data_IF_783909918734
#
_entry.id   IF_783909918734
#
_cell.length_a   1.000
_cell.length_b   1.000
_cell.length_c   1.000
_cell.angle_alpha   90.00
_cell.angle_beta   90.00
_cell.angle_gamma   90.00
#
_symmetry.space_group_name_H-M   'P 1'
#
loop_
_entity.id
_entity.type
_entity.pdbx_description
1 polymer ?
#
# COMPACT_ATOMS: atom_id res chain seq x y z
N UNK A 1 66.03 2.39 3.62
CA UNK A 1 64.88 2.96 4.37
C UNK A 1 63.74 1.84 3.24
N UNK A 2 63.17 1.20 4.17
CA UNK A 2 61.77 -0.06 4.13
C UNK A 2 61.18 0.35 4.87
N UNK A 3 60.16 1.67 3.54
CA UNK A 3 59.00 1.73 4.23
C UNK A 3 57.78 0.42 3.76
N UNK A 4 57.53 -0.08 5.26
CA UNK A 4 56.13 -0.92 5.71
C UNK A 4 54.83 -0.13 5.11
N UNK A 5 54.43 -0.65 4.24
CA UNK A 5 52.93 -0.51 3.96
C UNK A 5 52.12 -0.97 4.82
N UNK A 6 51.31 -0.77 5.78
CA UNK A 6 50.53 -0.94 6.89
C UNK A 6 48.97 -1.16 6.47
N UNK A 7 48.55 -1.85 5.78
CA UNK A 7 47.33 -2.50 4.83
C UNK A 7 46.44 -2.21 6.00
N UNK A 8 45.18 -1.52 6.38
CA UNK A 8 43.93 -1.64 7.09
C UNK A 8 43.12 -2.22 6.46
N UNK A 9 42.80 -3.57 6.44
CA UNK A 9 41.89 -4.16 5.77
C UNK A 9 40.57 -3.53 6.60
N UNK A 10 39.64 -2.79 6.17
CA UNK A 10 38.41 -2.19 6.48
C UNK A 10 37.81 -3.56 6.27
N UNK A 11 37.51 -4.51 7.04
CA UNK A 11 36.53 -5.00 7.11
C UNK A 11 35.12 -4.95 6.67
N UNK A 12 34.50 -4.91 6.17
CA UNK A 12 32.75 -4.43 6.02
C UNK A 12 31.87 -5.51 6.17
N UNK A 13 31.95 -5.56 7.18
CA UNK A 13 30.57 -6.41 7.92
C UNK A 13 29.64 -6.43 6.85
N UNK A 14 29.34 -7.63 6.50
CA UNK A 14 28.49 -7.75 5.38
C UNK A 14 27.02 -7.77 6.47
N UNK A 15 26.31 -6.87 6.94
CA UNK A 15 25.13 -6.86 7.60
C UNK A 15 23.90 -7.68 7.03
N UNK A 16 24.11 -8.70 8.10
CA UNK A 16 22.89 -10.01 7.96
C UNK A 16 21.51 -8.75 7.26
N UNK A 17 20.96 -9.43 6.25
CA UNK A 17 19.86 -8.82 5.85
C UNK A 17 18.87 -9.05 6.32
N UNK A 18 18.08 -8.06 7.55
CA UNK A 18 17.14 -8.24 8.24
C UNK A 18 15.77 -8.76 7.27
N UNK A 19 15.26 -9.97 7.95
CA UNK A 19 13.64 -9.85 7.53
C UNK A 19 12.84 -10.38 8.54
N UNK A 20 11.34 -10.33 8.21
CA UNK A 20 10.28 -10.66 8.72
C UNK A 20 10.49 -12.16 9.10
N UNK A 21 10.31 -12.75 10.54
CA UNK A 21 10.09 -13.90 10.38
C UNK A 21 8.58 -14.27 10.35
N UNK A 22 8.38 -15.24 10.68
CA UNK A 22 7.03 -15.74 10.92
C UNK A 22 6.23 -15.43 12.29
N UNK A 23 7.11 -15.53 13.16
CA UNK A 23 7.09 -14.77 14.74
C UNK A 23 6.73 -12.84 14.18
N UNK A 24 7.55 -12.21 13.77
CA UNK A 24 7.44 -10.97 14.04
C UNK A 24 5.82 -10.37 12.83
N UNK A 25 5.67 -11.24 11.99
CA UNK A 25 4.32 -11.09 11.11
C UNK A 25 3.00 -12.06 12.17
N UNK A 26 3.20 -12.86 12.46
CA UNK A 26 2.07 -13.19 13.28
C UNK A 26 2.04 -12.06 14.38
N UNK A 27 2.91 -11.81 15.22
CA UNK A 27 2.78 -10.42 15.94
C UNK A 27 2.02 -9.47 15.69
N UNK A 28 2.76 -8.49 14.64
CA UNK A 28 2.55 -8.02 13.10
C UNK A 28 0.98 -7.65 13.49
N UNK A 29 0.42 -9.01 12.82
CA UNK A 29 -1.44 -9.15 12.45
C UNK A 29 -2.22 -9.03 13.74
N UNK A 30 -1.50 -9.74 14.85
CA UNK A 30 -2.42 -9.27 16.16
C UNK A 30 -2.64 -8.19 16.90
N UNK A 31 -1.29 -7.64 16.80
CA UNK A 31 -1.22 -6.34 17.08
C UNK A 31 -2.33 -5.47 16.41
N UNK A 32 -2.15 -5.18 15.10
CA UNK A 32 -2.73 -4.23 13.92
C UNK A 32 -4.47 -5.10 13.98
N UNK A 33 -4.57 -6.21 14.15
CA UNK A 33 -6.33 -6.80 14.43
C UNK A 33 -6.57 -6.33 15.89
N UNK A 34 -6.14 -6.32 17.19
CA UNK A 34 -6.44 -5.60 18.28
C UNK A 34 -6.40 -4.28 18.02
N UNK A 35 -5.76 -3.51 17.36
CA UNK A 35 -6.13 -2.43 17.46
C UNK A 35 -7.50 -1.83 16.30
N UNK A 36 -7.89 -2.52 15.48
CA UNK A 36 -8.96 -2.32 14.84
C UNK A 36 -10.36 -3.11 15.28
N UNK A 37 -10.21 -3.82 16.49
CA UNK A 37 -10.79 -4.46 17.25
C UNK A 37 -11.23 -3.40 18.36
N UNK A 38 -10.48 -2.66 18.95
CA UNK A 38 -10.76 -1.75 20.08
C UNK A 38 -10.86 -0.15 19.38
N UNK A 39 -10.77 -0.30 18.43
CA UNK A 39 -11.51 1.15 17.28
C UNK A 39 -13.14 0.44 17.03
N UNK A 40 -13.53 -0.77 16.83
CA UNK A 40 -14.74 -1.08 16.45
C UNK A 40 -14.70 -1.14 14.69
N UNK A 41 -13.39 -1.35 14.23
CA UNK A 41 -13.64 -1.38 12.53
C UNK A 41 -12.48 -2.60 12.27
N UNK A 42 -13.65 -3.31 12.25
CA UNK A 42 -13.21 -4.58 11.71
C UNK A 42 -12.56 -4.81 10.25
N UNK A 43 -10.91 -5.06 10.32
CA UNK A 43 -10.33 -5.10 9.03
C UNK A 43 -10.09 -5.95 8.03
N UNK A 44 -9.53 -5.93 6.90
CA UNK A 44 -8.41 -6.94 6.31
C UNK A 44 -6.89 -6.39 6.34
N UNK A 45 -6.22 -6.99 7.05
CA UNK A 45 -5.10 -6.45 7.20
C UNK A 45 -3.84 -8.07 6.14
N UNK A 46 -2.66 -7.09 5.81
CA UNK A 46 -1.79 -7.75 5.18
C UNK A 46 -0.35 -7.45 5.25
N UNK A 47 0.45 -8.39 5.40
CA UNK A 47 2.11 -8.47 5.64
C UNK A 47 2.53 -8.39 4.67
N UNK A 48 3.85 -7.97 4.09
CA UNK A 48 4.70 -7.69 2.78
C UNK A 48 5.98 -7.67 3.12
N UNK A 49 7.31 -8.62 2.89
CA UNK A 49 8.26 -8.40 2.49
C UNK A 49 8.74 -6.80 2.23
N UNK A 50 10.34 -6.85 1.91
CA UNK A 50 11.09 -5.59 1.44
C UNK A 50 10.54 -5.62 -0.39
N UNK A 51 10.46 -6.97 -1.00
CA UNK A 51 9.82 -7.29 -2.58
C UNK A 51 8.72 -7.22 -2.83
N UNK A 52 8.15 -7.01 -1.84
CA UNK A 52 6.62 -7.35 -1.67
C UNK A 52 5.87 -9.17 -1.99
N UNK A 53 6.74 -9.92 -1.68
CA UNK A 53 6.07 -11.01 -1.16
C UNK A 53 4.90 -10.86 -0.32
N UNK A 54 3.70 -11.51 -0.40
CA UNK A 54 2.87 -11.62 0.68
C UNK A 54 3.08 -12.48 1.77
N UNK A 55 3.40 -12.27 2.74
CA UNK A 55 3.85 -12.84 4.11
C UNK A 55 2.92 -13.12 4.99
N UNK A 56 1.71 -12.84 4.86
CA UNK A 56 0.32 -13.14 5.92
C UNK A 56 -0.66 -12.29 5.32
N UNK A 57 -1.59 -12.43 5.63
CA UNK A 57 -2.91 -11.32 5.72
C UNK A 57 -4.33 -12.50 6.19
N UNK A 58 -4.46 -11.31 7.48
CA UNK A 58 -5.63 -11.58 8.09
C UNK A 58 -7.25 -10.92 7.85
N UNK A 59 -8.37 -11.70 7.62
CA UNK A 59 -9.47 -10.59 7.52
C UNK A 59 -10.46 -11.44 8.93
N UNK A 60 -10.93 -9.90 9.42
CA UNK A 60 -11.22 -10.15 10.72
C UNK A 60 -12.89 -10.63 10.48
N UNK A 61 -13.59 -10.94 11.19
CA UNK A 61 -15.01 -11.53 11.49
C UNK A 61 -15.69 -9.88 11.13
N UNK A 62 -16.80 -9.94 10.43
CA UNK A 62 -17.64 -8.56 10.63
C UNK A 62 -17.04 -7.54 10.16
N UNK A 63 -15.64 -7.39 9.29
CA UNK A 63 -15.63 -6.65 8.03
C UNK A 63 -16.02 -6.14 6.98
N UNK A 64 -16.96 -4.74 7.07
CA UNK A 64 -17.97 -4.96 5.75
C UNK A 64 -16.98 -3.57 5.22
N UNK A 65 -17.27 -4.42 3.61
CA UNK A 65 -15.93 -3.90 2.96
C UNK A 65 -16.86 -3.61 1.77
N UNK A 66 -17.92 -3.48 1.74
CA UNK A 66 -18.73 -2.50 0.46
C UNK A 66 -19.38 -1.23 0.74
N UNK A 67 -19.18 -0.32 1.04
CA UNK A 67 -20.14 0.53 1.16
C UNK A 67 -21.59 0.84 0.18
N UNK A 68 -22.51 0.50 0.66
CA UNK A 68 -23.55 0.95 -0.83
C UNK A 68 -23.87 2.32 -0.67
N UNK A 69 -23.55 3.10 -0.03
CA UNK A 69 -23.99 4.39 -0.61
C UNK A 69 -22.63 4.61 -1.43
N UNK A 70 -21.73 4.17 -1.31
CA UNK A 70 -20.53 4.16 -2.71
C UNK A 70 -21.18 3.54 -4.02
N UNK A 71 -21.57 2.29 -4.13
CA UNK A 71 -21.67 1.54 -4.96
C UNK A 71 -22.18 2.14 -6.31
N UNK A 72 -21.50 2.15 -7.56
CA UNK A 72 -22.19 2.26 -8.78
C UNK A 72 -22.88 2.31 -9.22
N UNK A 73 -23.87 3.43 -9.75
CA UNK A 73 -25.17 2.83 -10.22
C UNK A 73 -25.43 1.91 -10.73
N UNK A 74 -26.31 0.92 -9.82
CA UNK A 74 -27.02 -0.51 -10.86
C UNK A 74 -25.66 -1.50 -10.66
N UNK A 75 -24.43 -1.42 -10.06
CA UNK A 75 -23.77 -2.94 -9.60
C UNK A 75 -24.11 -3.26 -8.25
N UNK A 76 -24.20 -4.43 -8.02
CA UNK A 76 -24.57 -4.70 -6.66
C UNK A 76 -22.93 -5.49 -6.34
N UNK A 77 -22.40 -5.55 -5.38
CA UNK A 77 -21.08 -6.14 -4.50
C UNK A 77 -21.89 -7.54 -4.99
N UNK A 78 -20.73 -8.64 -5.23
CA UNK A 78 -21.08 -9.81 -5.26
C UNK A 78 -21.20 -10.77 -3.67
N UNK A 79 -22.00 -10.97 -3.15
CA UNK A 79 -22.17 -11.52 -2.11
C UNK A 79 -20.97 -11.95 -1.49
N UNK A 80 -20.46 -13.30 -2.16
CA UNK A 80 -19.52 -14.34 -2.07
C UNK A 80 -18.38 -13.53 -2.03
N UNK A 81 -17.82 -12.87 -2.28
CA UNK A 81 -16.69 -12.30 -2.50
C UNK A 81 -16.41 -10.92 -1.40
N UNK A 82 -15.56 -10.57 -0.84
CA UNK A 82 -15.35 -9.46 0.28
C UNK A 82 -14.69 -8.96 -0.48
N UNK A 83 -15.11 -7.69 -0.86
CA UNK A 83 -14.80 -6.64 -2.09
C UNK A 83 -14.74 -5.10 -1.29
N UNK A 84 -14.16 -4.40 -1.89
CA UNK A 84 -14.12 -2.88 -1.07
C UNK A 84 -14.91 -1.85 -2.59
N UNK A 85 -15.58 -1.10 -2.52
CA UNK A 85 -15.57 0.02 -3.67
C UNK A 85 -14.52 0.49 -3.85
N UNK A 86 -14.41 1.11 -5.19
CA UNK A 86 -13.32 0.98 -5.44
C UNK A 86 -13.77 2.90 -5.86
N UNK A 87 -12.81 3.82 -5.48
CA UNK A 87 -12.77 5.45 -5.48
C UNK A 87 -12.22 6.17 -6.87
N UNK A 88 -12.77 6.31 -7.92
CA UNK A 88 -12.08 7.10 -8.65
C UNK A 88 -12.92 8.40 -9.42
N UNK A 89 -12.12 9.35 -9.97
CA UNK A 89 -12.94 10.08 -11.09
C UNK A 89 -13.16 9.39 -12.05
N UNK A 90 -14.86 9.47 -12.31
CA UNK A 90 -15.39 8.57 -13.58
C UNK A 90 -14.59 9.08 -14.58
N UNK A 91 -14.05 10.04 -14.75
CA UNK A 91 -14.12 10.84 -15.87
C UNK A 91 -12.79 10.88 -16.83
N UNK A 92 -11.67 9.79 -16.60
CA UNK A 92 -10.74 9.76 -17.22
C UNK A 92 -9.53 8.05 -17.47
N UNK A 93 -8.85 8.00 -18.32
CA UNK A 93 -8.07 6.78 -18.03
C UNK A 93 -6.84 7.41 -16.97
N UNK A 94 -6.58 8.39 -16.42
CA UNK A 94 -5.77 8.55 -15.24
C UNK A 94 -6.03 8.31 -13.49
N UNK A 95 -7.24 7.64 -13.58
CA UNK A 95 -8.05 7.53 -12.45
C UNK A 95 -7.71 6.23 -11.93
N UNK A 96 -6.69 5.52 -12.44
CA UNK A 96 -6.31 3.86 -11.65
C UNK A 96 -7.67 3.23 -11.33
N UNK A 97 -7.62 2.07 -11.60
CA UNK A 97 -8.24 0.55 -11.44
C UNK A 97 -9.56 0.97 -11.88
N UNK A 98 -9.17 1.52 -13.84
CA UNK A 98 -10.04 2.05 -14.78
C UNK A 98 -11.59 1.13 -14.93
N UNK A 99 -12.56 1.52 -14.82
CA UNK A 99 -13.41 0.05 -15.24
C UNK A 99 -13.95 -0.96 -13.57
N UNK A 100 -13.09 -0.80 -13.17
CA UNK A 100 -13.47 -1.87 -12.02
C UNK A 100 -14.50 -0.52 -11.04
N UNK A 101 -15.49 -1.68 -10.32
CA UNK A 101 -16.24 -0.53 -9.70
C UNK A 101 -16.08 -1.41 -7.61
N UNK A 102 -15.44 -2.51 -8.05
CA UNK A 102 -15.21 -3.27 -6.92
C UNK A 102 -13.47 -4.32 -7.06
N UNK A 103 -12.64 -4.10 -6.02
CA UNK A 103 -11.75 -5.20 -5.59
C UNK A 103 -11.65 -6.04 -4.75
N UNK A 104 -11.07 -6.90 -4.69
CA UNK A 104 -10.95 -7.80 -3.47
C UNK A 104 -10.28 -7.11 -2.30
N UNK A 105 -10.40 -6.89 -0.87
CA UNK A 105 -10.07 -6.42 0.30
C UNK A 105 -8.83 -6.90 0.25
N UNK A 106 -8.53 -8.10 0.33
CA UNK A 106 -7.38 -8.41 0.32
C UNK A 106 -6.19 -7.84 -0.56
N UNK A 107 -6.60 -7.91 -1.86
CA UNK A 107 -5.95 -7.43 -3.01
C UNK A 107 -5.96 -5.54 -2.31
N UNK A 108 -6.22 -4.99 -1.75
CA UNK A 108 -6.19 -3.79 -1.48
C UNK A 108 -5.16 -3.67 -0.78
N UNK A 109 -5.56 -4.62 0.31
CA UNK A 109 -4.49 -4.39 1.84
C UNK A 109 -3.33 -5.16 1.18
N UNK A 110 -2.64 -6.06 0.28
CA UNK A 110 -2.02 -6.05 -0.23
C UNK A 110 -1.33 -4.90 -0.91
N UNK A 111 -1.90 -3.80 -1.96
CA UNK A 111 -1.23 -3.13 -2.24
C UNK A 111 -0.74 -1.63 -1.31
N UNK A 112 -1.94 -2.01 -0.50
CA UNK A 112 -1.04 -1.02 0.56
C UNK A 112 -0.20 -1.35 1.01
N UNK A 113 0.05 -2.70 1.47
CA UNK A 113 1.54 -2.77 2.17
C UNK A 113 2.42 -2.81 1.10
N UNK A 114 2.22 -3.46 0.27
CA UNK A 114 3.19 -3.29 -1.54
C UNK A 114 3.57 -1.50 -1.25
N UNK A 115 3.05 -0.66 -1.11
CA UNK A 115 3.09 0.88 -1.74
C UNK A 115 3.98 1.09 -0.07
N UNK A 116 3.84 1.17 1.00
CA UNK A 116 4.67 1.48 2.12
C UNK A 116 5.89 0.41 1.83
N UNK A 117 5.93 -0.48 1.72
CA UNK A 117 7.53 -0.99 1.31
C UNK A 117 8.31 -1.02 0.33
N UNK A 118 7.85 -0.31 -0.91
CA UNK A 118 8.32 0.40 -1.88
C UNK A 118 8.35 1.45 -2.19
N UNK A 119 7.71 2.67 -1.61
CA UNK A 119 8.05 3.53 -1.20
C UNK A 119 8.76 4.50 -0.14
N UNK A 120 9.49 3.51 0.59
CA UNK A 120 9.90 3.91 1.61
C UNK A 120 11.69 3.87 1.70
N UNK A 121 12.65 4.10 2.45
CA UNK A 121 13.87 3.89 2.63
C UNK A 121 14.06 3.95 4.03
N UNK A 122 15.73 3.16 4.31
CA UNK A 122 16.21 3.70 5.37
C UNK A 122 16.26 5.17 6.29
N UNK A 123 16.06 5.89 5.44
CA UNK A 123 15.89 7.31 6.01
C UNK A 123 14.45 8.05 5.50
N UNK A 124 13.72 7.26 4.95
CA UNK A 124 12.24 7.98 4.43
C UNK A 124 10.95 7.02 5.04
N UNK A 125 10.31 7.11 5.84
CA UNK A 125 9.50 6.53 5.80
C UNK A 125 7.85 7.17 5.43
N UNK A 126 7.11 6.18 4.25
CA UNK A 126 5.85 6.87 3.68
C UNK A 126 5.12 5.80 4.08
N UNK A 127 3.98 6.41 4.06
CA UNK A 127 2.72 5.82 4.23
C UNK A 127 1.72 6.11 3.24
N UNK A 128 0.83 5.41 2.91
CA UNK A 128 -0.09 5.65 1.65
C UNK A 128 -1.15 7.11 1.87
N UNK A 129 -1.38 7.51 3.43
CA UNK A 129 -1.81 8.59 3.83
C UNK A 129 -0.96 9.55 3.24
N UNK A 130 0.79 9.98 3.35
CA UNK A 130 1.33 10.76 2.78
C UNK A 130 1.64 10.93 1.46
N UNK A 131 1.49 9.21 0.58
CA UNK A 131 1.40 9.68 -0.80
C UNK A 131 -0.08 10.14 -1.57
N UNK A 132 -0.88 9.83 -0.42
CA UNK A 132 -2.57 10.65 -0.86
C UNK A 132 -2.16 11.97 -1.26
N UNK A 133 -1.41 12.48 -0.66
CA UNK A 133 -1.28 14.42 -0.66
C UNK A 133 -0.21 14.64 -1.87
N UNK A 134 0.67 13.94 -1.99
CA UNK A 134 1.87 14.15 -3.10
C UNK A 134 1.20 13.49 -4.44
N UNK A 135 0.36 12.61 -4.72
CA UNK A 135 -0.15 11.70 -5.86
C UNK A 135 -1.09 12.56 -6.65
N UNK A 136 -2.16 14.18 -6.07
CA UNK A 136 -2.74 14.37 -6.69
C UNK A 136 -2.29 15.45 -7.75
N UNK A 137 -3.74 15.29 -8.72
CA UNK A 137 -3.24 15.99 -10.12
C UNK A 137 -3.12 17.81 -9.50
N UNK A 138 -3.28 17.98 -8.50
CA UNK A 138 -2.67 19.37 -8.10
C UNK A 138 -2.39 18.88 -6.68
N UNK A 139 -1.23 19.79 -6.69
CA UNK A 139 -0.70 19.98 -5.55
C UNK A 139 -1.37 20.91 -4.70
N UNK A 140 -1.26 20.61 -3.07
CA UNK A 140 -2.12 20.74 -2.21
C UNK A 140 -3.77 20.35 -2.19
N UNK A 141 -4.37 19.55 -2.14
CA UNK A 141 -5.56 18.83 -2.41
C UNK A 141 -6.74 19.66 -2.10
N UNK A 142 -7.83 20.06 -2.85
CA UNK A 142 -8.62 20.72 -3.41
C UNK A 142 -8.33 21.90 -4.13
N UNK A 143 -6.76 22.60 -4.11
CA UNK A 143 -6.70 23.60 -5.38
C UNK A 143 -6.65 23.72 -6.57
N UNK A 144 -7.31 24.24 -7.29
CA UNK A 144 -7.53 23.73 -9.04
C UNK A 144 -6.13 24.70 -9.76
N UNK A 145 -5.84 24.69 -10.92
CA UNK A 145 -4.48 25.15 -11.80
C UNK A 145 -3.12 25.25 -11.07
N UNK A 146 -3.14 24.43 -9.98
CA UNK A 146 -1.68 24.34 -9.28
C UNK A 146 -0.78 23.10 -10.22
N UNK A 147 0.10 23.11 -10.18
CA UNK A 147 1.42 22.13 -10.41
C UNK A 147 1.04 20.46 -10.10
N UNK A 148 1.12 19.36 -10.94
CA UNK A 148 0.46 18.24 -9.99
C UNK A 148 1.32 18.01 -9.27
N UNK A 149 1.17 16.76 -8.14
CA UNK A 149 1.77 16.78 -7.07
C UNK A 149 3.08 15.67 -7.18
N UNK A 150 4.65 15.43 -6.82
CA UNK A 150 5.52 14.79 -6.71
C UNK A 150 5.65 13.61 -7.44
N UNK A 151 4.44 13.21 -6.34
CA UNK A 151 4.53 11.26 -7.16
C UNK A 151 2.87 11.39 -7.59
N UNK A 152 2.63 12.44 -9.06
CA UNK A 152 1.38 12.13 -9.73
C UNK A 152 1.44 10.88 -10.45
N UNK A 153 2.46 10.65 -10.84
CA UNK A 153 2.77 9.18 -11.69
C UNK A 153 2.72 7.75 -11.00
N UNK A 154 2.35 7.62 -9.67
CA UNK A 154 1.55 6.55 -9.08
C UNK A 154 0.29 6.27 -9.43
N UNK A 155 -0.47 7.23 -9.44
CA UNK A 155 -2.07 6.89 -9.98
C UNK A 155 -2.00 6.36 -11.47
N UNK A 156 -0.63 6.49 -12.46
CA UNK A 156 -0.69 5.64 -13.62
C UNK A 156 -0.44 3.67 -13.03
N UNK A 157 0.07 3.74 -11.77
CA UNK A 157 0.41 2.36 -11.67
C UNK A 157 -0.22 1.27 -11.19
N UNK A 158 -1.97 2.06 -11.04
CA UNK A 158 -3.11 1.02 -11.10
C UNK A 158 -3.70 0.48 -12.65
N UNK A 159 -3.14 1.47 -13.95
CA UNK A 159 -3.65 0.88 -14.78
C UNK A 159 -3.10 -0.62 -15.32
N UNK A 160 -4.15 -0.55 -15.71
CA UNK A 160 -3.82 -2.63 -16.08
C UNK A 160 -2.35 -3.08 -17.22
N UNK A 161 -1.75 -1.86 -17.82
CA UNK A 161 -1.01 -1.99 -18.80
C UNK A 161 0.64 -1.23 -17.95
N UNK A 162 0.59 -1.47 -16.72
CA UNK A 162 1.28 -0.41 -15.36
C UNK A 162 2.53 -1.60 -15.86
N UNK A 163 3.89 -1.47 -15.24
CA UNK A 163 5.15 -1.91 -15.32
C UNK A 163 4.72 -3.02 -13.78
N UNK A 164 4.24 -2.32 -12.91
CA UNK A 164 3.38 -2.71 -11.83
C UNK A 164 2.70 -3.98 -11.31
N UNK A 165 1.54 -4.01 -12.84
CA UNK A 165 0.57 -4.64 -13.18
C UNK A 165 1.15 -5.79 -14.23
N UNK A 166 1.77 -5.55 -14.80
CA UNK A 166 2.29 -6.19 -15.64
C UNK A 166 2.82 -7.60 -15.45
N UNK A 167 3.14 -8.49 -15.87
CA UNK A 167 3.62 -10.10 -15.55
C UNK A 167 5.29 -9.71 -15.51
N UNK A 168 5.87 -9.68 -14.90
CA UNK A 168 7.60 -10.25 -15.23
C UNK A 168 7.68 -11.51 -15.60
N UNK A 169 8.21 -11.61 -16.62
CA UNK A 169 8.06 -12.89 -17.55
C UNK A 169 8.67 -13.72 -16.58
N UNK A 170 9.87 -13.49 -15.88
CA UNK A 170 11.23 -14.28 -15.66
C UNK A 170 10.66 -14.92 -14.18
N UNK A 171 9.86 -14.46 -13.29
CA UNK A 171 10.29 -15.34 -11.87
C UNK A 171 11.34 -14.86 -11.35
N UNK A 172 12.19 -13.82 -11.29
CA UNK A 172 13.09 -12.92 -10.72
C UNK A 172 13.46 -12.15 -9.59
N UNK A 173 14.34 -12.18 -8.56
CA UNK A 173 14.32 -11.84 -7.48
C UNK A 173 14.14 -10.70 -7.91
N UNK A 174 13.25 -9.81 -7.38
CA UNK A 174 13.08 -8.38 -7.62
C UNK A 174 11.63 -7.87 -6.94
N UNK A 175 11.52 -6.69 -6.70
CA UNK A 175 9.87 -6.43 -6.76
C UNK A 175 8.89 -6.89 -7.76
N UNK A 176 8.26 -7.10 -6.51
CA UNK A 176 6.86 -8.32 -7.10
C UNK A 176 5.64 -7.16 -7.83
N UNK A 177 5.57 -7.69 -8.50
CA UNK A 177 3.77 -7.34 -9.15
C UNK A 177 2.98 -6.95 -8.47
N UNK A 178 2.24 -5.78 -7.90
CA UNK A 178 1.10 -5.43 -7.39
C UNK A 178 0.11 -5.46 -8.04
N UNK A 179 -0.81 -6.69 -8.52
CA UNK A 179 -1.98 -6.64 -9.41
C UNK A 179 -3.02 -5.02 -9.38
N UNK A 180 -2.61 -4.63 -8.12
CA UNK A 180 -3.73 -3.02 -7.91
C UNK A 180 -2.54 -1.73 -8.25
N UNK A 181 -1.34 -1.43 -8.63
CA UNK A 181 -0.32 -1.02 -8.86
C UNK A 181 0.36 -0.35 -7.28
N UNK A 182 0.13 0.82 -7.37
CA UNK A 182 0.57 1.14 -5.58
C UNK A 182 -0.63 2.04 -5.50
N UNK A 183 -0.63 2.02 -4.46
CA UNK A 183 -2.23 2.79 -3.50
C UNK A 183 -1.48 4.15 -2.74
N UNK A 184 -2.69 4.59 -3.43
CA UNK A 184 -2.77 6.42 -2.66
C UNK A 184 -3.91 6.26 -1.66
N UNK A 185 -4.61 5.30 -1.23
CA UNK A 185 -5.61 5.32 -0.11
C UNK A 185 -5.25 5.51 0.96
N UNK A 186 -5.34 5.70 1.96
CA UNK A 186 -4.55 5.62 3.71
C UNK A 186 -4.97 3.65 4.13
N UNK A 187 -3.82 4.09 4.81
CA UNK A 187 -3.63 2.17 5.69
C UNK A 187 -2.70 1.44 5.43
N UNK A 188 -1.77 2.27 4.41
CA UNK A 188 -0.40 1.46 4.29
C UNK A 188 0.99 2.02 4.82
N UNK A 189 1.65 1.36 5.74
CA UNK A 189 3.21 1.49 6.54
C UNK A 189 4.09 1.03 6.41
N UNK A 190 5.53 1.32 6.10
CA UNK A 190 6.49 0.59 5.97
C UNK A 190 6.94 0.25 7.35
N UNK A 191 6.81 -1.42 7.37
CA UNK A 191 7.53 -2.15 8.76
C UNK A 191 8.90 -1.77 8.39
N UNK A 192 9.71 -1.55 9.65
CA UNK A 192 11.11 -1.37 10.11
C UNK A 192 11.98 -2.27 11.61
N UNK A 193 12.91 -3.26 10.64
CA UNK A 193 13.68 -3.90 12.26
C UNK A 193 14.95 -3.58 12.32
N UNK A 194 15.35 -3.40 13.32
CA UNK A 194 16.79 -2.72 13.67
C UNK A 194 16.99 -1.79 12.78
N UNK A 195 16.03 -0.79 12.24
CA UNK A 195 16.70 0.34 11.58
C UNK A 195 16.75 0.28 10.23
N UNK A 196 16.48 -1.06 9.69
CA UNK A 196 16.17 -1.37 7.97
C UNK A 196 14.58 -1.89 8.18
N UNK A 197 14.50 -1.27 6.48
CA UNK A 197 13.12 -1.05 5.80
C UNK A 197 13.20 -2.48 5.99
N UNK A 198 12.23 -3.65 5.96
CA UNK A 198 11.31 -4.82 5.91
C UNK A 198 10.50 -5.52 5.69
N UNK A 199 9.94 -4.68 5.28
CA UNK A 199 8.42 -4.92 4.51
C UNK A 199 7.52 -3.57 4.60
N UNK A 200 6.06 -3.87 4.43
CA UNK A 200 5.25 -3.13 4.97
C UNK A 200 3.69 -4.04 5.08
N UNK A 201 3.07 -3.01 5.77
CA UNK A 201 1.86 -3.58 6.50
C UNK A 201 0.48 -2.65 6.01
N UNK A 202 -0.56 -3.57 5.18
CA UNK A 202 -2.04 -2.55 4.90
C UNK A 202 -3.13 -2.95 5.69
N UNK A 203 -3.99 -1.91 5.83
CA UNK A 203 -5.01 -2.36 6.34
C UNK A 203 -6.46 -1.93 5.29
N UNK A 204 -7.65 -2.18 5.77
CA UNK A 204 -8.67 -1.93 5.19
C UNK A 204 -9.76 -2.03 6.03
N UNK A 205 -10.15 -1.03 6.83
CA UNK A 205 -11.69 -1.18 7.61
C UNK A 205 -12.90 -0.69 6.67
N UNK A 206 -12.69 0.62 6.20
CA UNK A 206 -13.87 1.64 5.60
C UNK A 206 -14.18 1.37 4.46
N UNK A 207 -14.58 -0.22 3.38
CA UNK A 207 -15.19 -0.49 2.42
C UNK A 207 -15.02 0.27 1.65
N UNK A 208 -13.34 1.33 1.71
CA UNK A 208 -13.65 2.11 0.08
C UNK A 208 -11.99 1.95 -0.07
N UNK A 209 -11.91 1.84 -1.16
CA UNK A 209 -10.22 1.78 -2.36
C UNK A 209 -10.31 2.74 -3.05
N UNK A 210 -9.15 3.77 -3.03
CA UNK A 210 -8.91 4.81 -4.01
C UNK A 210 -8.34 5.85 -3.28
N UNK A 211 -8.16 6.98 -5.03
CA UNK A 211 -7.86 8.11 -4.19
C UNK A 211 -8.83 9.39 -3.94
N UNK A 212 -9.14 9.75 -2.83
CA UNK A 212 -9.95 10.36 -2.24
C UNK A 212 -9.46 12.56 -3.10
N UNK A 213 -9.71 12.34 -3.85
CA UNK A 213 -9.63 14.35 -4.80
C UNK A 213 -9.88 14.80 -4.20
N UNK A 214 -10.81 15.02 -2.69
CA UNK A 214 -10.95 16.17 -2.30
C UNK A 214 -10.76 15.80 -0.69
N UNK A 215 -10.05 15.88 0.30
CA UNK A 215 -9.43 14.96 1.68
C UNK A 215 -10.16 16.10 2.91
N UNK A 216 -10.81 16.86 2.00
CA UNK A 216 -12.36 18.05 3.35
C UNK A 216 -13.26 17.33 3.34
N UNK A 217 -13.28 16.47 2.57
CA UNK A 217 -15.12 15.98 2.66
C UNK A 217 -15.19 14.42 3.24
N UNK A 218 -14.38 13.97 3.92
CA UNK A 218 -14.42 13.04 4.91
C UNK A 218 -14.70 11.62 4.25
N UNK A 219 -14.23 11.52 3.00
CA UNK A 219 -15.14 10.43 2.21
C UNK A 219 -13.49 9.79 2.00
N UNK A 220 -13.55 8.51 2.08
CA UNK A 220 -12.25 7.48 2.14
C UNK A 220 -11.34 8.23 3.38
N UNK A 221 -11.99 8.66 4.62
CA UNK A 221 -10.76 8.57 5.65
C UNK A 221 -10.87 7.42 6.62
N UNK A 222 -9.80 6.34 6.06
CA UNK A 222 -9.50 5.41 6.84
C UNK A 222 -9.32 5.97 8.24
N UNK A 223 -9.87 6.23 9.57
CA UNK A 223 -10.00 7.00 10.32
C UNK A 223 -8.69 5.99 11.16
N UNK A 224 -7.37 6.23 11.04
CA UNK A 224 -6.46 5.77 11.78
C UNK A 224 -6.18 6.20 12.80
#
# INVERSE_FOLDING_TARGET
DLLLATFVAIGSAVRAQEVLTASDVGRILAQAASEAEGRGLPATIAVVDRVGNVLGVFQMTGANLADPGFAPLGVAPDPTLRTVTVFGNPRGPDTGLNGLAFVPDTLAAIAKAVTGAYLSSQGNAFSTRTASQIVQNHFNPGEERTPSGPLYGVQVSQLPCSDLSRRSSDGTVGPKRSPLGLSADPGGLPLYKNGLLVGGIGAVADGGYGLDVDIFNQIGRAHV
#
